data_IF_878954431445
#
_entry.id   IF_878954431445
#
_cell.length_a   1.000
_cell.length_b   1.000
_cell.length_c   1.000
_cell.angle_alpha   90.00
_cell.angle_beta   90.00
_cell.angle_gamma   90.00
#
_symmetry.space_group_name_H-M   'P 1'
#
loop_
_entity.id
_entity.type
_entity.pdbx_description
1 polymer ?
#
# COMPACT_ATOMS: atom_id res chain seq x y z
N UNK A 1 7.48 -3.23 -6.94
CA UNK A 1 6.86 -2.03 -7.05
C UNK A 1 5.23 -1.98 -7.83
N UNK A 2 4.70 -1.33 -6.76
CA UNK A 2 3.11 -1.25 -6.74
C UNK A 2 2.53 0.02 -7.55
N UNK A 3 1.79 -0.26 -8.41
CA UNK A 3 1.45 1.31 -9.43
C UNK A 3 0.42 1.50 -8.61
N UNK A 4 -0.13 2.80 -7.91
CA UNK A 4 -1.12 3.44 -6.78
C UNK A 4 -2.25 3.99 -8.75
N UNK A 5 -3.44 3.21 -8.25
CA UNK A 5 -4.52 3.40 -8.88
C UNK A 5 -5.13 4.72 -8.99
N UNK A 6 -5.57 4.84 -7.15
CA UNK A 6 -6.91 5.69 -6.42
C UNK A 6 -5.81 6.10 -5.65
N UNK A 7 -6.15 7.54 -4.89
CA UNK A 7 -5.97 8.36 -3.71
C UNK A 7 -6.85 8.55 -3.18
N UNK A 8 -7.44 8.28 -1.81
CA UNK A 8 -8.60 9.01 -1.22
C UNK A 8 -8.41 9.88 -0.88
N UNK A 9 -9.60 11.14 -1.33
CA UNK A 9 -9.20 12.66 -0.63
C UNK A 9 -9.37 12.75 0.86
N UNK A 10 -8.59 13.74 1.36
CA UNK A 10 -8.41 13.81 2.58
C UNK A 10 -7.23 12.97 3.62
N UNK A 11 -6.66 11.96 2.72
CA UNK A 11 -6.04 11.33 3.44
C UNK A 11 -4.50 12.16 3.51
N UNK A 12 -3.38 11.25 4.38
CA UNK A 12 -2.12 11.79 3.77
C UNK A 12 -1.25 11.62 2.69
N UNK A 13 -1.50 10.25 1.81
CA UNK A 13 -1.12 10.47 0.91
C UNK A 13 -1.40 11.26 -0.31
N UNK A 14 -2.63 11.86 -0.24
CA UNK A 14 -3.31 13.46 -0.43
C UNK A 14 -2.33 13.98 -0.73
N UNK A 15 -2.15 14.35 0.45
CA UNK A 15 -1.36 15.76 1.03
C UNK A 15 -0.23 15.84 0.81
N UNK A 16 0.32 14.59 0.61
CA UNK A 16 2.33 14.43 0.36
C UNK A 16 2.48 14.55 -0.81
N UNK A 17 1.36 15.10 -2.16
CA UNK A 17 1.39 14.83 -3.36
C UNK A 17 1.87 13.85 -3.90
N UNK A 18 1.48 12.57 -3.79
CA UNK A 18 1.47 11.60 -4.13
C UNK A 18 0.21 11.91 -5.72
N UNK A 19 0.42 11.35 -6.53
CA UNK A 19 -0.35 11.00 -7.82
C UNK A 19 -0.76 9.69 -8.48
N UNK A 20 -1.71 9.46 -8.40
CA UNK A 20 -2.00 8.31 -9.52
C UNK A 20 -1.69 8.21 -10.71
N UNK A 21 -0.89 6.95 -10.74
CA UNK A 21 -0.08 6.66 -11.71
C UNK A 21 1.23 6.51 -11.42
N UNK A 22 2.23 7.07 -10.19
CA UNK A 22 3.09 6.65 -9.21
C UNK A 22 3.65 4.96 -9.19
N UNK A 23 4.57 5.04 -9.39
CA UNK A 23 4.71 3.48 -8.25
C UNK A 23 5.86 3.66 -6.64
N UNK A 24 4.81 2.95 -5.86
CA UNK A 24 5.65 2.27 -4.65
C UNK A 24 6.59 1.58 -4.38
N UNK A 25 7.79 2.05 -4.48
CA UNK A 25 9.51 0.74 -4.51
C UNK A 25 9.20 0.78 -2.86
N UNK A 26 9.02 1.33 -1.88
CA UNK A 26 9.55 1.33 -0.71
C UNK A 26 8.46 1.64 0.47
N UNK A 27 8.86 1.23 1.24
CA UNK A 27 8.26 1.76 2.70
C UNK A 27 8.83 1.52 4.43
N UNK A 28 9.99 2.72 4.65
CA UNK A 28 10.61 3.12 5.62
C UNK A 28 11.93 1.75 5.20
N UNK A 29 12.30 2.12 3.38
CA UNK A 29 13.36 1.33 3.27
C UNK A 29 12.98 -0.41 3.35
N UNK A 30 11.88 -1.12 3.11
CA UNK A 30 11.72 -2.18 3.06
C UNK A 30 11.03 -2.22 1.95
N UNK A 31 11.32 -2.91 1.35
CA UNK A 31 10.62 -3.69 -0.24
C UNK A 31 9.02 -4.16 0.21
N UNK A 32 8.10 -3.68 -0.21
CA UNK A 32 6.77 -4.22 -0.20
C UNK A 32 6.64 -5.38 -1.02
N UNK A 33 6.15 -6.50 -0.46
CA UNK A 33 6.14 -7.46 -1.36
C UNK A 33 4.63 -8.08 -1.41
N UNK A 34 3.71 -8.05 -0.14
CA UNK A 34 2.62 -8.13 -0.57
C UNK A 34 1.59 -7.01 0.51
N UNK A 35 0.36 -7.37 0.43
CA UNK A 35 -0.38 -6.32 0.99
C UNK A 35 0.16 -6.42 2.60
N UNK A 36 0.33 -7.37 3.47
CA UNK A 36 0.67 -7.62 4.59
C UNK A 36 1.54 -6.84 5.33
N UNK A 37 2.92 -7.08 4.25
CA UNK A 37 4.37 -5.84 4.13
C UNK A 37 3.47 -4.64 4.35
N UNK A 38 2.58 -3.99 3.67
CA UNK A 38 1.68 -2.88 3.26
C UNK A 38 1.29 -2.48 4.55
N UNK A 39 0.27 -3.40 4.98
CA UNK A 39 -0.28 -2.69 6.51
C UNK A 39 0.44 -2.88 7.44
N UNK A 40 1.45 -3.73 7.61
CA UNK A 40 2.65 -3.52 8.92
C UNK A 40 3.43 -2.71 8.93
N UNK A 41 3.88 -1.89 7.73
CA UNK A 41 4.46 -0.83 7.43
C UNK A 41 4.01 0.69 7.38
N UNK A 42 2.56 0.37 6.90
CA UNK A 42 1.81 1.39 7.47
C UNK A 42 1.17 1.87 8.52
N UNK A 43 1.68 0.70 9.65
CA UNK A 43 1.53 0.88 11.26
C UNK A 43 2.29 2.18 11.87
N UNK A 44 3.44 2.30 10.94
CA UNK A 44 4.61 3.37 11.93
C UNK A 44 4.06 5.00 11.95
N UNK A 45 4.07 5.70 13.05
CA UNK A 45 3.80 7.00 13.05
C UNK A 45 4.47 7.68 11.64
N UNK A 46 5.85 7.64 11.40
CA UNK A 46 6.24 8.02 10.73
C UNK A 46 6.96 6.90 9.27
N UNK A 47 6.42 7.72 8.14
CA UNK A 47 6.40 6.77 7.02
C UNK A 47 7.36 7.30 6.05
N UNK A 48 8.19 6.88 5.55
CA UNK A 48 9.52 6.91 4.65
C UNK A 48 8.82 6.18 2.88
N UNK A 49 8.08 6.54 2.48
CA UNK A 49 7.21 6.23 0.73
C UNK A 49 8.75 6.54 -0.18
N UNK A 50 9.50 6.00 -0.90
CA UNK A 50 10.43 5.32 -1.85
C UNK A 50 9.43 5.54 -2.76
N UNK A 51 9.25 6.26 -4.17
CA UNK A 51 8.15 6.32 -5.07
C UNK A 51 8.93 6.44 -6.26
N UNK A 52 8.75 6.34 -7.21
CA UNK A 52 8.83 6.97 -8.74
C UNK A 52 7.81 7.15 -9.12
N UNK A 53 7.58 8.36 -10.08
CA UNK A 53 7.12 8.55 -10.93
C UNK A 53 6.54 7.91 -11.79
N UNK A 54 6.18 8.32 -12.68
CA UNK A 54 5.36 7.61 -13.87
C UNK A 54 6.60 8.40 -14.99
N UNK A 55 6.75 9.15 -14.87
CA UNK A 55 8.32 9.48 -15.73
C UNK A 55 9.27 9.46 -15.45
N UNK A 56 9.35 8.01 -14.43
CA UNK A 56 10.51 7.06 -13.85
C UNK A 56 11.99 8.04 -13.19
N UNK A 57 11.40 9.47 -12.28
CA UNK A 57 12.26 9.88 -11.46
C UNK A 57 11.68 9.14 -10.29
N UNK A 58 12.88 9.08 -9.25
CA UNK A 58 12.80 8.46 -7.78
C UNK A 58 12.44 9.75 -7.08
N UNK A 59 11.83 9.53 -6.14
CA UNK A 59 11.75 10.47 -4.84
C UNK A 59 11.19 10.05 -3.57
N UNK A 60 11.20 10.26 -2.74
CA UNK A 60 11.32 10.37 -1.05
C UNK A 60 10.04 10.82 -0.82
N UNK A 61 8.51 10.47 0.04
CA UNK A 61 7.76 10.93 0.34
C UNK A 61 8.04 10.55 1.62
N UNK A 62 7.57 11.94 2.81
CA UNK A 62 8.04 11.98 4.49
C UNK A 62 6.64 12.07 4.60
N UNK A 63 5.35 11.13 5.62
CA UNK A 63 4.62 11.26 5.67
C UNK A 63 4.01 10.65 6.86
N UNK A 64 3.47 11.45 8.00
CA UNK A 64 2.67 11.19 9.23
C UNK A 64 1.42 10.73 9.58
N UNK A 65 1.51 9.63 10.06
CA UNK A 65 0.33 8.63 10.04
C UNK A 65 0.19 9.02 11.72
N UNK A 66 0.04 10.17 12.08
CA UNK A 66 -0.48 10.28 13.63
C UNK A 66 -2.35 9.54 13.54
N UNK A 67 -2.41 9.15 13.10
CA UNK A 67 -4.38 8.56 13.51
C UNK A 67 -3.88 6.96 13.39
N UNK A 68 -2.90 6.29 13.00
CA UNK A 68 -2.86 4.87 12.89
C UNK A 68 -3.75 4.56 11.24
N UNK A 69 -4.17 5.40 10.59
CA UNK A 69 -5.21 5.32 9.69
C UNK A 69 -5.00 4.60 8.51
N UNK A 70 -5.41 3.83 7.69
CA UNK A 70 -4.95 4.09 6.39
C UNK A 70 -4.53 4.61 5.60
N UNK A 71 -3.16 4.68 4.66
CA UNK A 71 -2.54 6.14 4.02
C UNK A 71 -3.58 6.66 3.05
N UNK A 72 -4.52 5.63 2.82
CA UNK A 72 -5.32 6.66 1.47
C UNK A 72 -4.84 5.49 0.31
N UNK A 73 -3.66 5.29 -0.17
CA UNK A 73 -3.42 4.52 -1.73
C UNK A 73 -3.96 3.12 -1.65
N UNK A 74 -4.56 3.38 -2.72
CA UNK A 74 -5.39 2.02 -3.57
C UNK A 74 -4.11 1.40 -4.66
N UNK A 75 -3.95 0.39 -4.64
CA UNK A 75 -2.71 -0.09 -5.51
C UNK A 75 -3.84 -0.77 -6.67
N UNK A 76 -3.08 -1.26 -7.88
CA UNK A 76 -4.07 -2.16 -8.92
C UNK A 76 -3.19 -3.70 -9.15
N UNK A 77 -2.51 -4.11 -7.90
CA UNK A 77 -1.81 -5.05 -8.34
C UNK A 77 -2.32 -6.35 -7.85
N UNK A 78 -3.36 -6.95 -8.58
CA UNK A 78 -3.98 -8.32 -7.87
C UNK A 78 -3.55 -8.81 -6.71
N UNK A 79 -2.24 -9.18 -6.65
CA UNK A 79 -1.60 -9.53 -5.58
C UNK A 79 -1.73 -9.08 -4.39
N UNK A 80 -2.38 -7.74 -4.33
CA UNK A 80 -2.74 -7.24 -3.03
C UNK A 80 -4.32 -7.50 -2.20
N UNK A 81 -4.78 -7.83 -3.23
CA UNK A 81 -6.21 -8.18 -3.38
C UNK A 81 -6.35 -10.10 -3.82
N UNK A 82 -5.31 -10.42 -3.58
CA UNK A 82 -5.32 -11.51 -2.97
C UNK A 82 -5.34 -11.94 -1.74
N UNK A 83 -6.03 -11.84 -0.85
CA UNK A 83 -6.62 -12.63 -0.12
C UNK A 83 -6.20 -14.00 -0.50
N UNK A 84 -5.46 -14.68 0.25
CA UNK A 84 -4.85 -16.27 -0.12
C UNK A 84 -6.13 -16.50 0.00
N UNK A 85 -7.03 -16.81 -1.53
CA UNK A 85 -7.85 -17.81 -2.16
C UNK A 85 -7.00 -19.29 -2.00
N UNK A 86 -7.47 -19.84 -0.09
CA UNK A 86 -6.70 -20.68 0.02
C UNK A 86 -6.74 -22.01 -1.02
N UNK A 87 -5.69 -22.75 -1.00
CA UNK A 87 -5.48 -23.76 -2.40
C UNK A 87 -5.87 -24.72 -1.81
N UNK A 88 -6.21 -25.05 -0.27
CA UNK A 88 -6.76 -26.01 0.24
C UNK A 88 -8.25 -26.79 -0.23
N UNK A 89 -8.57 -27.58 -0.94
CA UNK A 89 -9.89 -28.23 -1.75
C UNK A 89 -10.25 -28.78 -0.14
N UNK A 90 -10.16 -28.29 0.87
CA UNK A 90 -10.79 -28.78 1.97
C UNK A 90 -12.31 -28.42 2.09
N UNK A 91 -13.15 -29.80 1.71
CA UNK A 91 -14.58 -29.61 2.17
C UNK A 91 -15.13 -29.24 3.26
N UNK A 92 -14.09 -28.42 4.48
CA UNK A 92 -14.98 -27.47 5.82
C UNK A 92 -15.00 -25.97 5.53
N UNK A 93 -15.60 -25.97 4.81
CA UNK A 93 -16.24 -24.17 5.20
C UNK A 93 -16.19 -23.63 6.35
N UNK A 94 -15.72 -23.59 7.54
CA UNK A 94 -16.50 -22.95 8.62
C UNK A 94 -15.66 -21.59 8.93
N UNK A 95 -16.06 -20.67 7.85
CA UNK A 95 -16.13 -19.09 8.34
C UNK A 95 -17.50 -18.82 8.82
N UNK A 96 -18.09 -18.79 9.77
CA UNK A 96 -19.47 -18.08 10.46
C UNK A 96 -20.22 -16.90 9.21
N UNK A 97 -21.32 -17.42 8.56
CA UNK A 97 -22.40 -16.82 8.52
C UNK A 97 -23.45 -17.61 7.85
#
# INVERSE_FOLDING_TARGET
MHRIETIEAGTPAEKSGIAVGDYLMAINGNQIKDVLDYMIFSTEEELRLDMCSAKGKSYTVLLQNLQGKPLGMGFASVTLDEEKKCQNQCVFCFIDQ
#
